data_IF_769523081651
#
_entry.id   IF_769523081651
#
_cell.length_a   1.000
_cell.length_b   1.000
_cell.length_c   1.000
_cell.angle_alpha   90.00
_cell.angle_beta   90.00
_cell.angle_gamma   90.00
#
_symmetry.space_group_name_H-M   'P 1'
#
loop_
_entity.id
_entity.type
_entity.pdbx_description
1 polymer ?
#
# COMPACT_ATOMS: atom_id res chain seq x y z
N UNK A 1 31.13 4.41 20.37
CA UNK A 1 30.68 4.52 18.91
C UNK A 1 29.72 5.62 18.17
N UNK A 2 29.43 6.43 18.10
CA UNK A 2 28.28 7.39 17.58
C UNK A 2 28.37 6.95 15.85
N UNK A 3 27.27 5.59 15.51
CA UNK A 3 26.82 5.47 14.46
C UNK A 3 26.15 7.28 13.71
N UNK A 4 27.11 7.50 12.65
CA UNK A 4 27.00 8.64 12.10
C UNK A 4 25.64 7.96 10.99
N UNK A 5 24.74 7.96 11.70
CA UNK A 5 23.50 8.45 10.62
C UNK A 5 22.83 9.97 10.88
N UNK A 6 22.78 10.15 9.61
CA UNK A 6 22.83 11.31 9.03
C UNK A 6 20.83 11.23 9.20
N UNK A 7 20.54 11.78 10.57
CA UNK A 7 18.80 12.15 10.62
C UNK A 7 18.39 12.62 9.57
N UNK A 8 17.31 12.52 8.80
CA UNK A 8 16.70 13.44 7.93
C UNK A 8 16.12 14.75 8.87
N UNK A 9 16.48 15.89 8.06
CA UNK A 9 15.12 16.59 8.88
C UNK A 9 13.62 16.70 8.73
N UNK A 10 12.87 16.81 9.57
CA UNK A 10 11.38 16.58 10.19
C UNK A 10 10.34 16.75 9.10
N UNK A 11 10.75 17.92 8.15
CA UNK A 11 10.32 18.26 7.07
C UNK A 11 10.59 17.15 5.73
N UNK A 12 11.49 16.47 5.85
CA UNK A 12 11.63 15.02 4.98
C UNK A 12 11.29 13.90 5.12
N UNK A 13 11.00 13.38 6.36
CA UNK A 13 10.25 12.92 6.74
C UNK A 13 8.66 12.97 6.49
N UNK A 14 8.09 13.83 6.77
CA UNK A 14 7.15 14.24 6.61
C UNK A 14 6.49 14.13 5.19
N UNK A 15 7.55 14.75 4.04
CA UNK A 15 7.37 14.71 2.83
C UNK A 15 7.30 13.46 2.05
N UNK A 16 8.26 12.29 2.91
CA UNK A 16 8.43 10.86 2.44
C UNK A 16 7.12 9.89 2.59
N UNK A 17 6.45 10.25 4.33
CA UNK A 17 5.24 10.31 4.80
C UNK A 17 3.69 10.37 3.38
N UNK A 18 4.21 11.54 3.23
CA UNK A 18 3.29 12.20 2.11
C UNK A 18 3.09 11.23 0.89
N UNK A 19 4.18 11.37 0.17
CA UNK A 19 4.03 10.50 -0.98
C UNK A 19 3.86 8.80 -1.04
N UNK A 20 4.53 8.19 0.69
CA UNK A 20 4.15 6.81 1.03
C UNK A 20 2.58 6.72 0.72
N UNK A 21 2.04 7.72 1.41
CA UNK A 21 0.28 8.09 1.73
C UNK A 21 -0.28 8.10 -0.47
N UNK A 22 0.49 8.50 -1.42
CA UNK A 22 -0.25 9.29 -2.31
C UNK A 22 0.09 7.46 -2.83
N UNK A 23 1.23 7.06 -2.82
CA UNK A 23 1.69 5.53 -3.42
C UNK A 23 0.41 4.11 -3.04
N UNK A 24 0.54 4.31 -1.78
CA UNK A 24 -0.46 3.52 -1.31
C UNK A 24 -2.66 4.06 -1.71
N UNK A 25 -2.49 4.82 -1.97
CA UNK A 25 -4.17 5.68 -1.95
C UNK A 25 -4.37 5.03 -3.21
N UNK A 26 -3.21 4.82 -4.64
CA UNK A 26 -3.43 4.88 -5.96
C UNK A 26 -3.39 3.36 -5.88
N UNK A 27 -2.58 2.54 -5.58
CA UNK A 27 -2.71 0.99 -5.38
C UNK A 27 -3.82 0.30 -4.86
N UNK A 28 -4.10 1.13 -3.75
CA UNK A 28 -5.30 1.15 -3.08
C UNK A 28 -6.99 0.84 -4.16
N UNK A 29 -7.08 2.30 -4.88
CA UNK A 29 -8.05 2.52 -5.61
C UNK A 29 -7.48 1.13 -7.12
N UNK A 30 -6.45 1.15 -7.65
CA UNK A 30 -6.49 -0.44 -7.86
C UNK A 30 -6.57 -1.75 -8.12
N UNK A 31 -6.35 -1.98 -6.72
CA UNK A 31 -6.82 -3.18 -5.69
C UNK A 31 -8.30 -3.34 -5.54
N UNK A 32 -9.16 -2.58 -5.17
CA UNK A 32 -10.32 -2.52 -4.62
C UNK A 32 -11.41 -2.15 -5.52
N UNK A 33 -11.07 -1.38 -6.35
CA UNK A 33 -11.99 -0.52 -7.48
C UNK A 33 -11.73 -1.06 -8.88
N UNK A 34 -10.42 -0.54 -9.20
CA UNK A 34 -10.04 -1.33 -11.19
C UNK A 34 -10.80 -2.59 -11.23
N UNK A 35 -9.74 -3.53 -10.36
CA UNK A 35 -9.45 -4.71 -10.43
C UNK A 35 -10.86 -5.56 -10.07
N UNK A 36 -11.62 -5.16 -9.36
CA UNK A 36 -12.77 -5.97 -8.61
C UNK A 36 -14.19 -5.97 -10.07
N UNK A 37 -14.37 -4.82 -10.37
CA UNK A 37 -15.16 -4.47 -11.36
C UNK A 37 -14.67 -5.44 -12.82
N UNK A 38 -13.48 -5.58 -13.15
CA UNK A 38 -13.40 -6.60 -13.78
C UNK A 38 -13.65 -8.03 -13.38
N UNK A 39 -13.52 -8.89 -12.53
CA UNK A 39 -14.26 -10.19 -12.15
C UNK A 39 -15.31 -10.40 -11.78
N UNK A 40 -15.45 -9.26 -10.75
CA UNK A 40 -16.54 -9.32 -9.72
C UNK A 40 -18.09 -9.73 -10.57
N UNK A 41 -18.90 -10.44 -10.08
CA UNK A 41 -20.46 -10.60 -10.66
C UNK A 41 -21.28 -10.63 -9.60
N UNK A 42 -21.90 -9.61 -9.25
CA UNK A 42 -22.70 -9.24 -8.12
C UNK A 42 -24.01 -10.58 -8.31
N UNK A 43 -24.10 -11.28 -7.05
CA UNK A 43 -25.29 -12.30 -6.97
C UNK A 43 -24.92 -13.80 -7.74
N UNK A 44 -23.60 -13.58 -8.46
CA UNK A 44 -23.00 -14.91 -8.92
C UNK A 44 -21.70 -15.51 -9.00
N UNK A 45 -21.09 -16.13 -8.08
CA UNK A 45 -19.90 -16.61 -7.39
C UNK A 45 -19.77 -17.62 -8.40
N UNK A 46 -20.25 -18.33 -9.17
CA UNK A 46 -19.71 -19.57 -10.52
C UNK A 46 -19.26 -18.49 -11.45
N UNK A 47 -19.87 -17.58 -11.68
CA UNK A 47 -19.56 -16.62 -12.80
C UNK A 47 -17.84 -15.68 -12.53
N UNK A 48 -17.60 -15.24 -11.31
CA UNK A 48 -17.20 -14.66 -10.50
C UNK A 48 -15.83 -15.47 -10.52
N UNK A 49 -15.96 -16.45 -10.22
CA UNK A 49 -14.62 -17.66 -10.20
C UNK A 49 -14.24 -18.26 -11.59
N UNK A 50 -15.12 -18.31 -12.81
CA UNK A 50 -15.16 -18.33 -13.80
C UNK A 50 -14.28 -17.11 -14.63
N UNK A 51 -14.53 -15.54 -14.05
CA UNK A 51 -13.68 -15.02 -14.71
C UNK A 51 -12.49 -14.79 -14.20
N UNK A 52 -11.80 -15.44 -12.74
CA UNK A 52 -10.47 -14.96 -12.06
C UNK A 52 -9.81 -16.53 -13.11
N UNK A 53 -10.48 -17.68 -13.04
CA UNK A 53 -10.07 -18.69 -13.77
C UNK A 53 -9.26 -18.24 -15.24
N UNK A 54 -10.26 -17.38 -16.06
CA UNK A 54 -9.79 -17.24 -17.57
C UNK A 54 -8.35 -16.33 -17.20
N UNK A 55 -8.36 -15.29 -16.19
CA UNK A 55 -7.13 -14.31 -16.30
C UNK A 55 -6.56 -14.45 -15.18
N UNK A 56 -6.06 -15.36 -14.42
CA UNK A 56 -5.16 -15.45 -13.13
C UNK A 56 -4.19 -14.78 -13.15
N UNK A 57 -3.44 -14.50 -14.30
CA UNK A 57 -2.27 -13.30 -14.50
C UNK A 57 -2.63 -11.95 -13.34
N UNK A 58 -3.94 -11.53 -14.40
CA UNK A 58 -4.15 -9.75 -13.97
C UNK A 58 -4.70 -10.18 -12.91
N UNK A 59 -5.49 -11.16 -11.94
CA UNK A 59 -5.90 -11.44 -11.06
C UNK A 59 -5.07 -11.27 -9.43
N UNK A 60 -3.94 -11.97 -9.91
CA UNK A 60 -2.66 -12.11 -9.11
C UNK A 60 -2.12 -11.47 -9.08
N UNK A 61 -1.44 -10.59 -10.70
CA UNK A 61 -0.54 -9.13 -10.32
C UNK A 61 -1.59 -7.88 -9.81
N UNK A 62 -2.76 -7.83 -10.03
CA UNK A 62 -3.77 -6.69 -10.43
C UNK A 62 -4.51 -6.70 -8.45
N UNK A 63 -4.74 -7.55 -8.09
CA UNK A 63 -5.07 -7.84 -6.86
C UNK A 63 -4.06 -7.86 -5.90
N UNK A 64 -3.01 -9.35 -5.66
CA UNK A 64 -2.06 -9.54 -5.17
C UNK A 64 -1.05 -8.30 -5.11
N UNK A 65 -0.73 -8.07 -5.81
CA UNK A 65 0.89 -7.47 -6.19
C UNK A 65 0.17 -6.10 -6.10
N UNK A 66 -0.76 -5.60 -5.97
CA UNK A 66 -1.15 -4.38 -5.75
C UNK A 66 -1.22 -4.19 -4.18
N UNK A 67 -2.22 -4.84 -3.85
CA UNK A 67 -1.65 -5.15 -2.36
C UNK A 67 -0.72 -5.44 -1.23
N UNK A 68 0.43 -6.07 -2.11
CA UNK A 68 1.49 -6.33 -1.55
C UNK A 68 2.54 -4.81 -1.43
N UNK A 69 2.29 -3.81 -2.52
CA UNK A 69 2.66 -2.40 -2.48
C UNK A 69 2.55 -1.74 -1.07
N UNK A 70 1.01 -2.31 -1.04
CA UNK A 70 0.12 -1.25 -0.30
C UNK A 70 0.74 -1.62 1.52
N UNK A 71 0.89 -2.95 1.67
CA UNK A 71 1.35 -3.15 3.31
C UNK A 71 2.62 -3.02 3.40
N UNK A 72 3.38 -3.46 1.82
CA UNK A 72 4.88 -2.85 2.47
C UNK A 72 5.37 -1.09 2.60
N UNK A 73 4.44 -0.94 1.59
CA UNK A 73 4.05 0.47 2.08
C UNK A 73 3.63 1.12 3.02
N UNK A 74 2.93 0.35 3.69
CA UNK A 74 2.27 0.85 5.51
C UNK A 74 3.08 1.17 6.14
N UNK A 75 4.04 -0.34 6.26
CA UNK A 75 5.16 -1.03 6.86
C UNK A 75 6.36 0.50 7.46
N UNK A 76 6.84 0.72 5.92
CA UNK A 76 7.57 1.84 5.96
C UNK A 76 6.99 3.40 6.81
N UNK A 77 5.66 3.36 6.15
CA UNK A 77 4.94 4.40 6.21
C UNK A 77 5.06 4.46 8.36
N UNK A 78 4.51 3.79 8.61
CA UNK A 78 4.57 3.39 10.24
C UNK A 78 5.72 3.76 10.92
N UNK A 79 7.01 3.05 10.13
CA UNK A 79 8.65 3.95 10.75
C UNK A 79 8.90 5.24 10.81
N UNK A 80 8.42 5.90 9.34
CA UNK A 80 8.41 7.31 8.99
C UNK A 80 7.71 7.89 9.93
N UNK A 81 6.50 7.50 10.75
CA UNK A 81 6.22 8.24 11.12
C UNK A 81 6.14 8.46 12.36
N UNK A 82 6.31 6.94 13.48
CA UNK A 82 7.18 6.89 13.91
C UNK A 82 8.33 7.71 14.82
N UNK A 83 9.72 7.74 13.59
CA UNK A 83 10.46 8.33 13.91
C UNK A 83 10.15 10.14 13.93
N UNK A 84 9.12 10.37 13.32
CA UNK A 84 8.78 11.79 12.24
C UNK A 84 8.19 12.22 13.93
N UNK A 85 7.39 11.45 14.47
CA UNK A 85 6.47 12.27 15.52
C UNK A 85 6.72 11.31 17.32
N UNK A 86 8.08 11.20 17.40
CA UNK A 86 9.42 10.89 18.32
C UNK A 86 9.41 11.64 19.50
N UNK A 87 9.76 13.11 18.49
CA UNK A 87 9.75 14.24 19.40
C UNK A 87 8.96 14.96 20.07
N UNK A 88 7.04 14.57 19.84
CA UNK A 88 6.26 15.04 20.47
C UNK A 88 5.94 14.50 21.76
N UNK A 89 6.06 13.02 21.76
CA UNK A 89 5.65 12.20 22.80
C UNK A 89 6.92 11.10 22.89
N UNK A 90 7.45 11.14 24.08
CA UNK A 90 8.51 10.15 24.40
C UNK A 90 7.65 9.28 25.56
N UNK A 91 6.92 7.78 25.12
CA UNK A 91 6.59 7.10 25.58
C UNK A 91 7.05 6.16 25.48
#
# INVERSE_FOLDING_TARGET
>A
MKTIIREMSPSAYARLAGVLYLVITVAAVFAHMVIPEQFIVAGDAGATAANIAANEATFRLGTVGNELIILLSEIVLAVVLYVLLKPVSQT
#
